data_IF_215301072682
#
_entry.id   IF_215301072682
#
_cell.length_a   1.000
_cell.length_b   1.000
_cell.length_c   1.000
_cell.angle_alpha   90.00
_cell.angle_beta   90.00
_cell.angle_gamma   90.00
#
_symmetry.space_group_name_H-M   'P 1'
#
loop_
_entity.id
_entity.type
_entity.pdbx_description
1 polymer ?
#
# COMPACT_ATOMS: atom_id res chain seq x y z
N UNK A 1 -9.60 8.17 -13.43
CA UNK A 1 -8.92 8.45 -12.97
C UNK A 1 -9.09 6.51 -11.88
N UNK A 2 -10.58 6.39 -11.56
CA UNK A 2 -10.70 5.07 -11.56
C UNK A 2 -10.42 4.30 -12.70
N UNK A 3 -11.26 4.64 -13.89
CA UNK A 3 -11.39 3.65 -15.20
C UNK A 3 -9.83 3.34 -15.78
N UNK A 4 -8.54 4.36 -14.85
CA UNK A 4 -7.60 4.17 -15.40
C UNK A 4 -6.55 3.30 -14.19
N UNK A 5 -7.01 3.21 -12.98
CA UNK A 5 -6.61 2.15 -11.85
C UNK A 5 -7.09 0.51 -11.32
N UNK A 6 -8.28 0.89 -11.55
CA UNK A 6 -8.81 -0.45 -11.66
C UNK A 6 -8.27 -1.23 -12.46
N UNK A 7 -8.38 -1.93 -13.72
CA UNK A 7 -7.22 -2.68 -14.19
C UNK A 7 -6.16 -3.17 -14.06
N UNK A 8 -5.20 -2.04 -13.25
CA UNK A 8 -4.34 -2.60 -12.67
C UNK A 8 -4.08 -2.70 -11.49
N UNK A 9 -5.21 -2.53 -10.72
CA UNK A 9 -5.27 -3.49 -9.52
C UNK A 9 -6.19 -4.63 -9.32
N UNK A 10 -5.94 -5.45 -10.87
CA UNK A 10 -6.23 -6.88 -10.94
C UNK A 10 -4.81 -7.31 -10.45
N UNK A 11 -5.54 -8.32 -9.78
CA UNK A 11 -4.39 -9.72 -9.33
C UNK A 11 -4.44 -10.61 -10.09
N UNK A 12 -2.64 -10.89 -11.20
CA UNK A 12 -2.63 -11.36 -11.87
C UNK A 12 -1.50 -12.59 -11.44
N UNK A 13 -1.11 -13.54 -11.79
CA UNK A 13 -0.36 -14.85 -11.30
C UNK A 13 1.10 -13.52 -11.97
N UNK A 14 1.39 -13.26 -12.64
CA UNK A 14 2.39 -12.55 -12.97
C UNK A 14 3.26 -11.50 -12.53
N UNK A 15 2.49 -11.05 -11.73
CA UNK A 15 2.69 -10.06 -10.98
C UNK A 15 3.60 -9.80 -10.06
N UNK A 16 4.67 -9.59 -9.65
CA UNK A 16 5.67 -9.34 -8.54
C UNK A 16 5.18 -8.36 -8.06
N UNK A 17 5.59 -7.56 -7.99
CA UNK A 17 5.29 -6.25 -6.79
C UNK A 17 3.95 -5.34 -7.24
N UNK A 18 2.84 -5.04 -6.44
CA UNK A 18 1.97 -4.06 -6.65
C UNK A 18 2.61 -2.65 -5.95
N UNK A 19 2.64 -1.15 -6.38
CA UNK A 19 2.82 -0.07 -6.12
C UNK A 19 1.62 1.13 -6.01
N UNK A 20 1.30 1.87 -4.70
CA UNK A 20 0.23 2.29 -4.66
C UNK A 20 0.39 3.30 -3.96
N UNK A 21 0.65 4.76 -5.07
CA UNK A 21 0.87 5.77 -4.52
C UNK A 21 -0.56 6.33 -4.07
N UNK A 22 -0.55 6.52 -2.49
CA UNK A 22 -1.54 6.96 -1.64
C UNK A 22 -2.67 5.63 -2.09
N UNK A 23 -3.39 5.40 -0.47
CA UNK A 23 -4.81 5.25 -0.35
C UNK A 23 -5.03 5.17 0.71
N UNK A 24 -6.10 6.50 0.09
CA UNK A 24 -6.43 7.61 1.38
C UNK A 24 -7.92 7.90 1.22
N UNK A 25 -8.58 8.87 1.92
CA UNK A 25 -9.86 9.45 2.00
C UNK A 25 -10.96 9.05 0.39
N UNK A 26 -10.41 9.66 -0.35
CA UNK A 26 -10.77 9.69 -1.79
C UNK A 26 -11.09 7.96 -2.43
N UNK A 27 -10.24 7.11 -2.49
CA UNK A 27 -10.38 6.04 -2.92
C UNK A 27 -11.39 5.08 -2.12
N UNK A 28 -11.38 5.46 -0.79
CA UNK A 28 -12.19 4.57 -0.13
C UNK A 28 -13.97 4.94 -0.03
N UNK A 29 -14.23 6.39 -1.14
CA UNK A 29 -15.84 6.45 -1.54
C UNK A 29 -15.94 6.05 -2.72
N UNK A 30 -15.14 5.54 -3.19
CA UNK A 30 -14.93 4.45 -4.45
C UNK A 30 -15.95 3.27 -4.35
N UNK A 31 -17.02 2.83 -4.84
CA UNK A 31 -17.43 1.57 -4.66
C UNK A 31 -16.78 0.73 -5.12
N UNK A 32 -15.64 0.47 -6.31
CA UNK A 32 -14.90 0.14 -6.42
C UNK A 32 -13.33 -0.49 -6.21
N UNK A 33 -13.08 0.54 -5.93
CA UNK A 33 -11.50 1.30 -5.88
C UNK A 33 -11.27 0.59 -4.65
N UNK A 34 -12.13 0.65 -3.43
CA UNK A 34 -11.15 0.17 -2.20
C UNK A 34 -10.96 -1.38 -2.15
N UNK A 35 -12.68 -2.27 -2.66
CA UNK A 35 -12.50 -3.17 -2.37
C UNK A 35 -11.22 -3.90 -3.65
N UNK A 36 -10.75 -3.58 -4.36
CA UNK A 36 -9.68 -3.55 -4.98
C UNK A 36 -8.35 -3.49 -4.60
N UNK A 37 -8.17 -2.95 -4.03
CA UNK A 37 -6.84 -2.38 -3.24
C UNK A 37 -6.98 -3.97 -2.11
N UNK A 38 -7.65 -4.10 -1.32
CA UNK A 38 -7.96 -4.92 -0.64
C UNK A 38 -7.86 -6.33 -0.95
N UNK A 39 -8.40 -6.61 -2.35
CA UNK A 39 -7.86 -7.67 -2.83
C UNK A 39 -6.42 -8.09 -3.31
N UNK A 40 -6.07 -7.27 -3.54
CA UNK A 40 -4.56 -6.68 -3.78
C UNK A 40 -3.43 -7.09 -2.77
N UNK A 41 -4.16 -6.65 -1.80
CA UNK A 41 -3.26 -6.63 -0.20
C UNK A 41 -3.69 -8.04 0.18
N UNK A 42 -4.88 -8.58 0.38
CA UNK A 42 -4.90 -10.10 0.90
C UNK A 42 -4.33 -11.65 -0.28
N UNK A 43 -3.77 -10.73 -1.80
CA UNK A 43 -3.13 -11.48 -2.03
C UNK A 43 -1.64 -12.00 -1.60
N UNK A 44 -1.26 -12.83 -2.34
CA UNK A 44 0.03 -13.22 -2.11
C UNK A 44 1.14 -12.48 -2.45
N UNK A 45 0.96 -11.41 -3.02
CA UNK A 45 1.99 -10.38 -3.97
C UNK A 45 2.42 -9.30 -2.71
N UNK A 46 4.00 -9.70 -3.12
CA UNK A 46 4.04 -7.89 -2.18
C UNK A 46 3.36 -6.70 -2.84
N UNK A 47 3.40 -5.68 -1.79
CA UNK A 47 2.97 -4.10 -1.93
C UNK A 47 3.47 -3.66 -1.06
N UNK A 48 3.64 -2.39 -1.97
CA UNK A 48 4.60 -1.13 -1.25
C UNK A 48 3.06 -0.32 -1.07
N UNK A 49 3.02 0.05 -0.86
CA UNK A 49 1.62 1.43 -0.86
C UNK A 49 2.20 2.62 0.68
N UNK A 50 1.87 3.80 -0.18
CA UNK A 50 1.45 4.81 0.63
C UNK A 50 0.11 5.07 2.01
N UNK A 51 -0.15 5.55 2.67
CA UNK A 51 -0.82 5.89 3.52
C UNK A 51 -1.69 7.28 4.53
N UNK A 52 -2.15 8.02 4.21
CA UNK A 52 -2.41 9.43 4.76
C UNK A 52 -1.87 9.20 6.65
N UNK A 53 -1.22 9.73 7.20
CA UNK A 53 -1.35 9.72 8.80
C UNK A 53 -2.61 9.85 9.27
N UNK A 54 -2.90 9.32 10.21
CA UNK A 54 -4.00 9.93 11.18
C UNK A 54 -4.43 11.36 11.33
N UNK A 55 -4.97 12.39 10.74
CA UNK A 55 -5.07 13.91 11.23
C UNK A 55 -6.22 13.68 12.80
N UNK A 56 -5.35 14.53 13.95
CA UNK A 56 -6.41 14.54 14.95
C UNK A 56 -6.83 13.81 15.95
N UNK A 57 -6.69 12.28 15.54
CA UNK A 57 -6.68 11.24 15.92
C UNK A 57 -8.44 10.44 15.21
N UNK A 58 -8.67 10.99 13.93
CA UNK A 58 -9.23 10.46 13.73
C UNK A 58 -9.17 9.48 12.65
N UNK A 59 -8.61 8.51 12.89
CA UNK A 59 -8.70 6.83 11.89
C UNK A 59 -9.65 6.81 10.87
N UNK A 60 -9.50 6.79 9.20
CA UNK A 60 -9.83 6.20 8.54
C UNK A 60 -10.15 4.76 8.36
N UNK A 61 -11.37 4.33 8.65
CA UNK A 61 -11.72 2.79 9.41
C UNK A 61 -11.08 1.99 8.05
N UNK A 62 -10.91 2.30 6.43
CA UNK A 62 -9.56 1.76 5.41
C UNK A 62 -8.85 1.80 5.64
N UNK A 63 -8.30 2.90 6.16
CA UNK A 63 -6.57 3.10 6.14
C UNK A 63 -6.04 2.46 6.90
N UNK A 64 -7.14 2.44 8.44
CA UNK A 64 -6.48 1.47 9.72
C UNK A 64 -6.32 0.25 9.42
N UNK A 65 -7.15 -0.46 8.36
CA UNK A 65 -7.04 -1.86 8.10
C UNK A 65 -6.07 -2.23 7.81
N UNK A 66 -5.44 -1.32 6.44
CA UNK A 66 -4.14 -1.56 5.78
C UNK A 66 -3.13 -0.89 6.98
N UNK A 67 -2.87 0.19 7.71
CA UNK A 67 -1.86 -0.29 8.75
C UNK A 67 -1.86 -0.94 9.89
N UNK A 68 -2.99 -1.72 10.34
CA UNK A 68 -2.99 -2.71 10.97
C UNK A 68 -2.94 -4.12 10.83
N UNK A 69 -2.27 -4.20 9.16
CA UNK A 69 -2.37 -5.59 8.55
C UNK A 69 -1.72 -6.36 9.58
N UNK A 70 -1.17 -7.72 9.75
CA UNK A 70 -0.58 -8.51 10.69
C UNK A 70 1.01 -8.79 9.88
N UNK A 71 0.45 -8.32 8.25
CA UNK A 71 2.05 -8.89 7.34
C UNK A 71 2.78 -7.76 7.31
N UNK A 72 2.00 -6.53 7.21
CA UNK A 72 2.71 -5.01 7.16
C UNK A 72 3.56 -4.79 8.07
N UNK A 73 4.56 -3.73 6.93
CA UNK A 73 5.51 -3.75 7.34
C UNK A 73 5.37 -1.59 7.44
N UNK A 74 5.00 -0.77 8.76
CA UNK A 74 4.48 0.09 8.29
C UNK A 74 5.93 1.35 8.86
N UNK A 75 6.28 2.44 8.29
CA UNK A 75 7.22 3.22 7.97
C UNK A 75 6.78 4.55 7.87
N UNK A 76 6.99 5.51 9.08
CA UNK A 76 6.30 6.48 9.76
C UNK A 76 7.46 7.58 8.95
N UNK A 77 7.44 8.25 8.01
CA UNK A 77 8.21 9.36 7.29
C UNK A 77 8.39 10.55 7.88
N UNK A 78 9.03 11.24 8.28
CA UNK A 78 9.56 12.75 8.74
C UNK A 78 10.68 13.00 7.22
N UNK A 79 10.66 14.56 7.49
CA UNK A 79 11.88 15.00 6.74
C UNK A 79 12.93 14.64 7.50
N UNK A 80 13.35 14.43 8.49
CA UNK A 80 14.82 13.73 8.81
C UNK A 80 15.09 12.36 8.39
N UNK A 81 14.32 11.37 8.21
CA UNK A 81 14.22 10.18 7.91
C UNK A 81 14.18 9.34 6.58
N UNK A 82 13.57 10.47 5.35
CA UNK A 82 13.13 10.42 4.47
C UNK A 82 14.52 9.40 3.73
N UNK A 83 15.92 9.71 3.62
CA UNK A 83 16.45 9.12 3.17
C UNK A 83 16.78 7.66 3.27
N UNK A 84 17.34 7.88 4.77
CA UNK A 84 17.20 6.52 5.56
C UNK A 84 16.19 5.35 5.00
N UNK A 85 14.66 5.91 5.47
CA UNK A 85 13.74 4.96 5.03
C UNK A 85 13.73 4.66 3.36
N UNK A 86 14.11 5.63 2.73
CA UNK A 86 14.54 4.96 1.08
C UNK A 86 15.18 3.84 1.10
N UNK A 87 16.28 3.94 1.29
CA UNK A 87 17.39 3.08 1.28
C UNK A 87 17.24 1.62 2.31
N UNK A 88 16.08 1.59 3.54
CA UNK A 88 15.69 0.87 4.55
C UNK A 88 14.53 -0.05 3.66
N UNK A 89 13.42 0.64 2.87
CA UNK A 89 12.53 -0.08 2.20
C UNK A 89 13.03 -0.88 0.50
N UNK A 90 13.71 -0.01 -0.07
CA UNK A 90 14.85 -0.84 -0.76
C UNK A 90 15.13 -1.93 -0.68
N UNK A 91 15.70 -2.26 0.01
CA UNK A 91 16.86 -3.32 0.50
C UNK A 91 15.61 -4.17 0.84
N UNK A 92 14.69 -3.96 1.60
CA UNK A 92 13.24 -4.65 2.20
C UNK A 92 12.52 -5.55 0.77
N UNK A 93 12.38 -4.65 -0.17
CA UNK A 93 11.83 -4.76 -1.22
C UNK A 93 12.76 -5.91 -2.22
N UNK A 94 14.23 -5.49 -2.35
CA UNK A 94 14.91 -6.16 -2.86
C UNK A 94 15.13 -7.72 -2.49
N UNK A 95 15.26 -7.88 -1.28
CA UNK A 95 15.09 -9.07 -0.26
C UNK A 95 14.06 -10.03 -0.37
N UNK A 96 12.67 -9.16 -0.33
CA UNK A 96 11.93 -10.08 -0.79
C UNK A 96 11.41 -10.40 -2.60
N UNK A 97 11.59 -9.96 -2.98
CA UNK A 97 11.78 -10.22 -5.08
C UNK A 97 12.75 -11.19 -5.04
N UNK A 98 13.85 -10.96 -4.63
CA UNK A 98 14.89 -12.57 -5.02
C UNK A 98 14.51 -13.47 -4.52
N UNK A 99 13.61 -13.99 -3.78
CA UNK A 99 13.10 -14.74 -2.70
C UNK A 99 11.65 -15.33 -3.67
N UNK A 100 11.08 -15.26 -4.62
CA UNK A 100 10.43 -15.63 -5.59
C UNK A 100 11.19 -16.21 -6.98
#
# INVERSE_FOLDING_TARGET
LESLALPELQVKEETDLFIIDEVGKMELFSSAFFPAVLRVIESNIPVLATIPVPRYGRDIPGVARLRNHPGAAIFTLNSGNRDIMRETIYDQLSCLLQKR
#
